data_IF_612259657620
#
_entry.id   IF_612259657620
#
_cell.length_a   1.000
_cell.length_b   1.000
_cell.length_c   1.000
_cell.angle_alpha   90.00
_cell.angle_beta   90.00
_cell.angle_gamma   90.00
#
_symmetry.space_group_name_H-M   'P 1'
#
loop_
_entity.id
_entity.type
_entity.pdbx_description
1 polymer ?
#
# COMPACT_ATOMS: atom_id res chain seq x y z
N UNK A 1 13.50 -29.43 -2.44
CA UNK A 1 12.08 -29.46 -2.09
C UNK A 1 11.57 -29.80 -3.41
N UNK A 2 10.24 -30.17 -4.15
CA UNK A 2 9.46 -30.04 -5.07
C UNK A 2 8.99 -29.31 -5.57
N UNK A 3 9.32 -28.22 -6.98
CA UNK A 3 8.86 -27.02 -6.95
C UNK A 3 6.93 -26.95 -7.13
N UNK A 4 6.01 -26.11 -7.28
CA UNK A 4 5.08 -26.05 -6.50
C UNK A 4 4.22 -26.85 -8.45
N UNK A 5 3.43 -27.56 -8.48
CA UNK A 5 2.91 -27.92 -9.72
C UNK A 5 1.63 -26.91 -9.92
N UNK A 6 1.72 -26.45 -10.87
CA UNK A 6 0.47 -25.88 -11.53
C UNK A 6 -0.14 -26.80 -12.84
N UNK A 7 -1.13 -27.27 -12.21
CA UNK A 7 -2.08 -28.36 -13.40
C UNK A 7 -3.11 -27.67 -14.34
N UNK A 8 -3.20 -26.04 -13.91
CA UNK A 8 -3.73 -25.39 -14.59
C UNK A 8 -3.59 -25.63 -16.25
N UNK A 9 -4.34 -24.68 -17.26
CA UNK A 9 -4.21 -24.69 -18.76
C UNK A 9 -3.01 -23.73 -18.92
N UNK A 10 -2.10 -23.70 -19.76
CA UNK A 10 -1.89 -22.09 -20.34
C UNK A 10 -2.50 -21.13 -20.46
N UNK A 11 -2.70 -20.14 -19.92
CA UNK A 11 -3.78 -19.40 -20.23
C UNK A 11 -2.63 -17.35 -20.06
N UNK A 12 -3.59 -16.33 -20.66
CA UNK A 12 -3.50 -15.11 -20.85
C UNK A 12 -3.90 -14.08 -19.80
N UNK A 13 -3.44 -13.48 -18.84
CA UNK A 13 -4.28 -12.91 -18.13
C UNK A 13 -4.38 -11.34 -18.83
N UNK A 14 -5.11 -10.51 -19.49
CA UNK A 14 -5.32 -9.41 -19.87
C UNK A 14 -5.49 -8.33 -18.71
N UNK A 15 -4.12 -7.67 -18.01
CA UNK A 15 -4.68 -6.54 -17.38
C UNK A 15 -5.76 -5.79 -17.52
N UNK A 16 -6.53 -5.36 -16.28
CA UNK A 16 -7.50 -3.83 -16.29
C UNK A 16 -6.36 -2.83 -16.73
N UNK A 17 -6.78 -1.42 -16.85
CA UNK A 17 -6.34 -0.18 -16.90
C UNK A 17 -5.86 0.28 -15.44
N UNK A 18 -6.55 -0.58 -14.55
CA UNK A 18 -6.04 0.06 -13.23
C UNK A 18 -5.02 -0.98 -12.88
N UNK A 19 -4.55 -2.16 -12.84
CA UNK A 19 -3.75 -2.77 -12.77
C UNK A 19 -2.48 -2.81 -13.50
N UNK A 20 -2.52 -2.14 -14.78
CA UNK A 20 -1.53 -2.39 -15.69
C UNK A 20 -1.09 -0.80 -15.58
N UNK A 21 -1.44 0.31 -14.64
CA UNK A 21 -1.09 1.27 -14.08
C UNK A 21 -0.29 0.97 -12.94
N UNK A 22 -0.42 0.80 -11.83
CA UNK A 22 0.37 -0.56 -10.75
C UNK A 22 1.44 -1.11 -11.26
N UNK A 23 1.70 -1.73 -12.37
CA UNK A 23 2.42 -3.49 -12.37
C UNK A 23 3.92 -3.29 -12.62
N UNK A 24 4.33 -2.05 -12.51
CA UNK A 24 5.77 -1.65 -12.68
C UNK A 24 6.04 -1.61 -10.18
N UNK A 25 5.16 -1.83 -9.71
CA UNK A 25 5.18 -1.89 -8.12
C UNK A 25 4.99 -3.37 -8.01
N UNK A 26 5.59 -3.66 -6.40
CA UNK A 26 5.58 -4.56 -5.69
C UNK A 26 4.70 -4.07 -4.73
N UNK A 27 3.64 -5.22 -4.03
CA UNK A 27 3.65 -4.61 -2.76
C UNK A 27 4.26 -5.54 -1.78
N UNK A 28 4.94 -4.83 -0.51
CA UNK A 28 6.04 -5.67 0.35
C UNK A 28 5.68 -5.00 1.84
N UNK A 29 4.98 -6.55 2.40
CA UNK A 29 4.59 -6.57 3.97
C UNK A 29 6.33 -7.47 4.58
N UNK A 30 6.15 -6.93 5.81
CA UNK A 30 6.86 -8.14 6.92
C UNK A 30 6.25 -8.57 8.06
N UNK A 31 5.99 -9.79 8.68
CA UNK A 31 5.30 -10.19 9.56
C UNK A 31 6.42 -11.19 10.70
N UNK A 32 6.02 -10.22 12.02
CA UNK A 32 6.90 -10.87 13.24
C UNK A 32 6.19 -12.05 13.86
N UNK A 33 6.63 -13.06 14.27
CA UNK A 33 6.27 -14.32 14.65
C UNK A 33 6.31 -14.42 16.23
N UNK A 34 6.50 -14.29 17.32
CA UNK A 34 7.28 -14.23 18.42
C UNK A 34 7.25 -16.14 19.09
N UNK A 35 8.49 -16.77 19.52
CA UNK A 35 8.14 -18.04 19.51
C UNK A 35 8.79 -17.96 20.95
N UNK A 36 7.80 -17.75 22.07
CA UNK A 36 7.75 -17.38 23.48
C UNK A 36 7.78 -18.62 24.13
N UNK A 37 7.55 -19.88 23.96
CA UNK A 37 7.77 -20.82 24.66
C UNK A 37 9.20 -21.30 23.94
N UNK A 38 9.80 -21.43 23.10
CA UNK A 38 10.90 -21.50 22.17
C UNK A 38 10.99 -22.79 21.83
N UNK A 39 9.75 -23.47 21.69
CA UNK A 39 9.41 -24.61 20.96
C UNK A 39 10.61 -24.84 19.63
N UNK A 40 11.27 -25.98 19.26
CA UNK A 40 11.37 -26.37 18.48
C UNK A 40 10.91 -26.38 17.35
N UNK A 41 9.90 -26.75 17.44
CA UNK A 41 8.75 -26.96 16.37
C UNK A 41 7.76 -25.69 15.83
N UNK A 42 8.18 -24.33 16.07
CA UNK A 42 7.88 -23.47 16.09
C UNK A 42 7.76 -22.83 14.68
N UNK A 43 6.56 -22.84 13.86
CA UNK A 43 6.61 -22.34 12.73
C UNK A 43 7.43 -23.49 11.68
N UNK A 44 6.98 -24.63 11.43
CA UNK A 44 8.92 -25.61 10.59
C UNK A 44 8.76 -25.20 8.98
N UNK A 45 9.79 -24.90 9.10
CA UNK A 45 9.93 -24.70 7.41
C UNK A 45 9.55 -25.55 6.51
N UNK A 46 9.22 -26.49 6.51
CA UNK A 46 8.66 -27.45 5.63
C UNK A 46 7.23 -27.39 5.54
N UNK A 47 6.67 -27.33 6.83
CA UNK A 47 4.89 -26.90 6.96
C UNK A 47 4.81 -25.76 6.18
N UNK A 48 6.11 -24.27 5.91
CA UNK A 48 5.49 -23.16 5.92
C UNK A 48 5.89 -23.20 4.25
N UNK A 49 6.79 -23.89 3.10
CA UNK A 49 6.82 -23.93 2.27
C UNK A 49 6.06 -25.12 1.51
N UNK A 50 5.04 -25.81 2.22
CA UNK A 50 4.57 -27.36 1.89
C UNK A 50 3.09 -26.23 1.55
N UNK A 51 2.80 -24.96 2.78
CA UNK A 51 1.80 -24.45 2.58
C UNK A 51 1.72 -23.30 1.37
N UNK A 52 3.56 -23.24 1.17
CA UNK A 52 3.05 -21.69 0.34
C UNK A 52 3.23 -21.96 -1.57
N UNK A 53 3.27 -23.95 -1.76
CA UNK A 53 3.12 -24.11 -2.83
C UNK A 53 1.98 -24.74 -2.97
N UNK A 54 0.83 -24.67 -1.68
CA UNK A 54 -0.31 -25.03 -1.66
C UNK A 54 -1.16 -24.29 -2.28
N UNK A 55 -0.89 -22.81 -1.87
CA UNK A 55 -1.19 -21.71 -1.55
C UNK A 55 -1.13 -21.07 -3.21
N UNK A 56 0.20 -20.78 -3.97
CA UNK A 56 0.50 -20.14 -5.16
C UNK A 56 -0.45 -20.59 -5.90
N UNK A 57 0.17 -22.10 -5.77
CA UNK A 57 -1.61 -23.11 -7.06
C UNK A 57 -2.68 -22.79 -7.02
N UNK A 58 -3.50 -22.09 -6.44
CA UNK A 58 -4.24 -21.86 -6.06
C UNK A 58 -4.72 -20.39 -6.30
N UNK A 59 -3.67 -19.73 -6.63
CA UNK A 59 -3.19 -18.15 -7.10
C UNK A 59 -2.35 -17.98 -8.52
N UNK A 60 -2.79 -18.47 -9.55
CA UNK A 60 -1.82 -18.65 -10.95
C UNK A 60 -1.75 -17.10 -11.59
N UNK A 61 -2.13 -15.42 -10.73
CA UNK A 61 -1.60 -14.46 -11.99
C UNK A 61 -0.35 -14.40 -11.19
N UNK A 62 0.06 -15.40 -10.01
CA UNK A 62 1.54 -14.78 -9.30
C UNK A 62 2.43 -16.08 -9.58
N UNK A 63 1.89 -16.81 -10.48
CA UNK A 63 2.88 -18.09 -11.41
C UNK A 63 2.97 -17.29 -12.92
N UNK A 64 2.81 -16.32 -13.19
CA UNK A 64 2.85 -15.84 -14.28
C UNK A 64 3.74 -14.41 -14.63
N UNK A 65 4.65 -14.14 -15.95
CA UNK A 65 5.01 -13.25 -16.50
C UNK A 65 4.57 -12.46 -16.75
N UNK A 66 4.35 -10.54 -16.51
CA UNK A 66 4.34 -9.64 -16.87
C UNK A 66 4.70 -9.44 -18.18
N UNK A 67 4.13 -9.70 -19.36
CA UNK A 67 4.37 -9.44 -20.59
C UNK A 67 3.61 -8.37 -21.50
N UNK A 68 3.92 -7.33 -22.15
CA UNK A 68 3.36 -6.49 -22.95
C UNK A 68 2.99 -7.47 -24.42
N UNK A 69 2.03 -6.86 -24.89
CA UNK A 69 1.33 -7.50 -25.99
C UNK A 69 1.54 -7.00 -26.98
N UNK A 70 1.44 -7.15 -28.30
CA UNK A 70 1.56 -6.47 -29.56
C UNK A 70 0.77 -5.22 -30.03
N UNK A 71 -0.60 -5.42 -29.02
CA UNK A 71 -1.89 -3.78 -29.34
C UNK A 71 -1.16 -2.85 -27.85
N UNK A 72 0.46 -3.34 -26.92
CA UNK A 72 0.73 -2.54 -26.67
C UNK A 72 0.00 -2.54 -24.48
N UNK A 73 -1.13 -3.45 -24.55
CA UNK A 73 -1.59 -3.89 -23.96
C UNK A 73 -0.65 -4.41 -23.11
N UNK A 74 -1.08 -5.15 -21.80
CA UNK A 74 -0.13 -5.46 -20.27
C UNK A 74 -1.11 -6.78 -20.14
N UNK A 75 -0.19 -8.10 -20.01
CA UNK A 75 -1.42 -8.98 -19.67
C UNK A 75 -0.30 -10.12 -18.52
N UNK A 76 -0.62 -10.93 -17.84
CA UNK A 76 -0.04 -11.91 -17.37
C UNK A 76 0.35 -13.06 -18.17
N UNK A 77 1.33 -13.45 -18.80
CA UNK A 77 1.29 -15.17 -19.38
C UNK A 77 1.85 -15.78 -18.54
N UNK A 78 0.86 -16.83 -17.90
CA UNK A 78 0.88 -18.11 -17.40
C UNK A 78 1.27 -19.40 -18.48
N UNK A 79 2.36 -19.94 -18.03
CA UNK A 79 2.98 -20.66 -19.11
C UNK A 79 3.08 -22.16 -18.59
N UNK A 80 2.64 -22.84 -18.31
CA UNK A 80 3.60 -24.00 -17.27
C UNK A 80 4.59 -25.01 -17.78
N UNK A 81 5.77 -24.42 -18.73
CA UNK A 81 6.32 -25.03 -18.74
C UNK A 81 7.62 -23.61 -18.72
N UNK A 82 6.92 -22.64 -18.23
CA UNK A 82 8.07 -21.75 -18.17
C UNK A 82 6.82 -20.48 -16.84
N UNK A 83 7.01 -20.96 -15.81
CA UNK A 83 6.52 -20.48 -14.54
C UNK A 83 7.22 -19.33 -13.63
N UNK A 84 6.67 -18.66 -13.64
CA UNK A 84 7.23 -17.32 -12.74
C UNK A 84 7.16 -17.79 -11.16
N UNK A 85 8.14 -18.56 -11.05
CA UNK A 85 8.22 -19.19 -9.65
C UNK A 85 8.70 -18.49 -9.08
N UNK A 86 8.02 -17.88 -7.65
CA UNK A 86 8.47 -17.01 -6.36
C UNK A 86 9.32 -17.83 -5.64
N UNK A 87 10.78 -16.90 -5.60
CA UNK A 87 11.54 -17.86 -4.76
C UNK A 87 11.80 -18.02 -3.38
N UNK A 88 11.58 -18.79 -2.82
CA UNK A 88 11.10 -19.19 -1.18
C UNK A 88 12.86 -19.33 -0.67
N UNK A 89 13.06 -18.75 0.04
CA UNK A 89 14.59 -18.47 0.58
C UNK A 89 14.29 -19.02 2.03
N UNK A 90 15.30 -19.66 2.69
CA UNK A 90 15.27 -19.70 4.34
C UNK A 90 16.91 -19.14 4.28
N UNK A 91 16.82 -18.78 5.77
CA UNK A 91 17.61 -18.26 6.31
C UNK A 91 18.13 -18.18 7.83
N UNK A 92 19.11 -18.47 9.06
CA UNK A 92 19.38 -18.34 10.18
C UNK A 92 19.65 -16.56 10.80
N UNK A 93 19.28 -16.05 11.62
CA UNK A 93 20.06 -14.95 11.91
C UNK A 93 20.64 -15.51 13.39
N UNK A 94 21.68 -14.30 13.96
CA UNK A 94 21.80 -14.09 14.85
C UNK A 94 21.30 -13.23 15.64
N UNK A 95 20.36 -11.99 15.11
CA UNK A 95 19.60 -11.36 15.72
C UNK A 95 18.40 -11.93 16.38
N UNK A 96 18.04 -11.40 17.93
CA UNK A 96 16.99 -12.18 18.82
C UNK A 96 15.63 -11.57 18.60
N UNK A 97 14.59 -12.17 18.34
CA UNK A 97 13.16 -11.27 18.12
C UNK A 97 12.85 -10.20 19.40
N UNK A 98 13.50 -10.25 20.74
CA UNK A 98 13.43 -9.66 20.98
C UNK A 98 13.92 -7.58 21.10
N UNK A 99 15.44 -8.08 20.45
CA UNK A 99 16.12 -7.07 19.92
C UNK A 99 15.38 -6.03 19.13
N UNK A 100 14.47 -7.17 18.31
CA UNK A 100 13.92 -6.18 16.83
C UNK A 100 12.53 -5.53 17.31
N UNK A 101 11.79 -6.09 18.61
CA UNK A 101 10.92 -5.73 19.09
C UNK A 101 11.09 -4.48 20.37
N UNK A 102 12.41 -4.61 20.73
CA UNK A 102 13.02 -3.51 21.97
C UNK A 102 12.89 -2.42 20.67
N UNK A 103 13.66 -2.23 19.52
CA UNK A 103 13.99 -1.24 18.73
C UNK A 103 12.60 -0.85 17.62
N UNK A 104 11.41 -1.22 18.21
CA UNK A 104 9.94 -0.89 17.61
C UNK A 104 9.90 -1.39 16.17
N UNK A 105 10.57 -2.51 15.71
CA UNK A 105 10.65 -3.41 14.78
C UNK A 105 10.99 -2.24 13.33
N UNK A 106 12.06 -1.59 13.78
CA UNK A 106 12.83 -1.04 12.80
C UNK A 106 14.20 -2.00 12.10
N UNK A 107 13.69 -1.51 10.34
CA UNK A 107 13.91 -1.68 9.65
C UNK A 107 15.64 -2.23 9.59
N UNK A 108 16.24 -1.12 10.66
CA UNK A 108 17.79 -1.27 10.67
C UNK A 108 18.18 -2.11 11.89
N UNK A 109 17.05 -2.73 12.81
CA UNK A 109 17.23 -3.94 13.15
C UNK A 109 16.82 -5.24 12.95
N UNK A 110 16.34 -5.54 11.86
CA UNK A 110 15.99 -6.11 10.79
C UNK A 110 17.21 -7.34 10.68
N UNK A 111 17.30 -8.89 10.40
CA UNK A 111 18.45 -9.74 9.72
C UNK A 111 18.84 -8.84 7.78
N UNK A 112 19.46 -9.38 8.06
CA UNK A 112 20.14 -8.96 6.33
C UNK A 112 19.55 -9.56 5.59
N UNK A 113 19.49 -10.73 5.86
CA UNK A 113 18.66 -12.21 4.88
C UNK A 113 17.08 -12.71 5.26
N UNK A 114 16.82 -11.80 6.16
CA UNK A 114 15.79 -12.13 6.36
C UNK A 114 14.37 -13.35 6.25
N UNK A 115 14.72 -14.07 7.42
CA UNK A 115 13.77 -15.31 7.33
C UNK A 115 13.26 -16.09 8.56
N UNK A 116 14.31 -16.15 9.20
CA UNK A 116 14.48 -16.43 10.79
C UNK A 116 15.43 -15.67 11.50
N UNK A 117 15.00 -15.10 12.86
CA UNK A 117 15.60 -14.86 14.18
C UNK A 117 16.07 -15.48 14.79
N UNK A 118 17.13 -15.30 16.02
CA UNK A 118 18.31 -15.61 16.32
C UNK A 118 17.63 -16.58 17.58
N UNK A 119 18.51 -18.00 18.32
CA UNK A 119 17.94 -18.76 18.77
C UNK A 119 16.26 -19.59 18.89
N UNK A 120 16.26 -19.49 17.87
CA UNK A 120 14.79 -20.01 17.13
C UNK A 120 13.60 -19.10 18.33
N UNK A 121 13.82 -17.78 18.27
CA UNK A 121 12.89 -16.54 18.67
C UNK A 121 12.02 -16.26 18.38
N UNK A 122 11.61 -16.92 17.24
CA UNK A 122 11.03 -16.30 16.23
C UNK A 122 11.04 -16.35 15.09
N UNK A 123 9.83 -15.84 14.09
CA UNK A 123 9.88 -16.21 12.54
C UNK A 123 9.90 -14.69 12.06
N UNK A 124 10.59 -13.80 10.85
CA UNK A 124 10.09 -12.92 10.16
C UNK A 124 9.99 -12.97 8.49
N UNK A 125 8.43 -13.45 8.28
CA UNK A 125 7.92 -13.69 7.05
C UNK A 125 8.19 -12.08 6.20
N UNK A 126 8.96 -12.18 5.15
CA UNK A 126 8.93 -11.15 4.01
C UNK A 126 8.20 -11.56 2.72
N UNK A 127 6.94 -10.86 2.58
CA UNK A 127 6.50 -10.68 1.33
C UNK A 127 6.50 -10.08 0.43
N UNK A 128 6.49 -10.54 -0.95
CA UNK A 128 6.63 -9.40 -1.98
C UNK A 128 5.91 -9.70 -3.50
N UNK A 129 4.70 -9.37 -3.54
CA UNK A 129 4.66 -9.54 -4.83
C UNK A 129 4.07 -8.21 -5.80
N UNK A 130 3.98 -8.52 -7.10
CA UNK A 130 3.48 -7.97 -7.90
C UNK A 130 2.29 -6.86 -7.79
N UNK A 131 1.78 -5.60 -7.97
CA UNK A 131 0.62 -5.09 -7.41
C UNK A 131 0.05 -5.55 -9.04
N UNK A 132 0.38 -5.53 -10.16
CA UNK A 132 0.11 -6.33 -11.30
C UNK A 132 -0.82 -7.54 -11.27
N UNK A 133 -0.02 -8.35 -10.05
CA UNK A 133 -1.07 -9.52 -9.78
C UNK A 133 -2.29 -9.31 -8.71
N UNK A 134 -2.41 -8.19 -8.13
CA UNK A 134 -3.37 -7.74 -6.94
C UNK A 134 -3.32 -6.41 -6.41
N UNK A 135 -4.18 -6.02 -5.81
CA UNK A 135 -3.93 -5.05 -4.99
C UNK A 135 -4.11 -5.31 -3.67
N UNK A 136 -3.68 -4.53 -2.07
CA UNK A 136 -3.47 -4.89 -0.96
C UNK A 136 -4.60 -5.84 -0.50
N UNK A 137 -6.16 -5.92 -0.71
CA UNK A 137 -6.90 -7.07 -0.73
C UNK A 137 -6.71 -8.42 -0.96
N UNK A 138 -5.94 -8.42 -2.65
CA UNK A 138 -5.16 -9.54 -3.16
C UNK A 138 -4.19 -10.31 -2.14
N UNK A 139 -3.26 -9.11 -1.94
CA UNK A 139 -1.93 -9.74 -1.09
C UNK A 139 -2.49 -9.96 0.44
N UNK A 140 -3.03 -9.13 1.02
CA UNK A 140 -4.28 -10.21 2.27
C UNK A 140 -5.05 -11.07 1.91
N UNK A 141 -5.41 -11.57 1.01
CA UNK A 141 -6.53 -12.61 0.39
C UNK A 141 -5.51 -13.96 0.32
N UNK A 142 -4.54 -14.02 -0.37
CA UNK A 142 -2.98 -14.49 -0.26
C UNK A 142 -2.19 -14.83 1.27
N UNK A 143 -1.90 -14.00 1.89
CA UNK A 143 -1.24 -13.79 2.52
C UNK A 143 -2.56 -15.02 4.08
N UNK A 144 -3.58 -14.64 4.00
CA UNK A 144 -4.75 -15.15 4.84
C UNK A 144 -4.53 -16.85 4.28
N UNK A 145 -4.73 -17.24 3.21
CA UNK A 145 -4.83 -18.34 2.56
C UNK A 145 -3.49 -19.69 2.93
N UNK A 146 -2.64 -18.77 2.91
CA UNK A 146 -1.27 -19.28 3.22
C UNK A 146 -1.13 -19.79 4.49
N UNK A 147 -1.76 -18.85 5.46
CA UNK A 147 -1.93 -19.30 6.75
C UNK A 147 -2.85 -20.29 7.15
N UNK A 148 -3.80 -20.07 6.62
CA UNK A 148 -4.62 -21.34 6.42
C UNK A 148 -3.90 -22.71 5.98
N UNK A 149 -3.91 -22.99 5.13
CA UNK A 149 -2.81 -24.08 4.53
C UNK A 149 -1.59 -24.30 5.13
N UNK A 150 -1.08 -23.65 6.02
CA UNK A 150 -0.13 -23.92 7.51
C UNK A 150 -0.86 -24.78 8.35
N UNK A 151 -2.23 -24.24 9.12
CA UNK A 151 -2.84 -24.52 10.31
C UNK A 151 -3.29 -26.08 9.55
N UNK A 152 -3.82 -25.90 8.23
CA UNK A 152 -4.17 -27.46 7.51
C UNK A 152 -2.71 -28.53 7.92
N UNK A 153 -1.73 -27.95 7.58
CA UNK A 153 -0.58 -29.12 7.31
C UNK A 153 -0.32 -29.03 9.15
N UNK A 154 0.00 -28.08 9.88
CA UNK A 154 0.26 -28.37 11.65
C UNK A 154 -0.54 -29.04 12.17
N UNK A 155 -2.39 -28.69 11.89
CA UNK A 155 -3.19 -29.52 12.84
C UNK A 155 -4.32 -30.63 11.95
N UNK A 156 -3.74 -30.98 10.87
CA UNK A 156 -5.50 -32.71 10.04
C UNK A 156 -6.26 -31.38 10.04
N UNK A 157 -6.60 -30.06 10.10
CA UNK A 157 -7.26 -29.34 9.46
C UNK A 157 -8.15 -29.46 8.55
N UNK A 158 -9.06 -29.52 7.96
CA UNK A 158 -9.92 -29.41 6.47
C UNK A 158 -9.63 -27.68 6.04
N UNK A 159 -8.69 -27.64 4.90
CA UNK A 159 -9.02 -26.40 4.75
C UNK A 159 -10.42 -25.87 4.17
N UNK A 160 -11.20 -24.80 4.14
CA UNK A 160 -12.09 -23.97 3.53
C UNK A 160 -12.20 -23.90 2.17
N UNK A 161 -13.21 -24.44 1.87
CA UNK A 161 -13.00 -24.24 0.22
C UNK A 161 -13.27 -22.94 -0.21
N UNK A 162 -12.49 -22.73 -1.16
CA UNK A 162 -12.65 -21.09 -1.66
C UNK A 162 -12.33 -20.68 -3.00
N UNK A 163 -13.15 -20.47 -4.21
CA UNK A 163 -13.26 -20.43 -5.18
C UNK A 163 -12.99 -18.64 -5.71
N UNK A 164 -11.72 -18.26 -6.09
CA UNK A 164 -11.12 -17.28 -6.84
C UNK A 164 -11.22 -16.91 -8.09
N UNK A 165 -11.90 -15.86 -8.80
CA UNK A 165 -11.98 -15.68 -10.22
C UNK A 165 -10.89 -14.63 -10.37
N UNK A 166 -10.19 -15.22 -11.35
CA UNK A 166 -9.27 -14.50 -11.98
C UNK A 166 -9.55 -13.88 -13.93
N UNK A 167 -10.59 -13.99 -13.75
CA UNK A 167 -11.26 -13.89 -15.13
C UNK A 167 -11.78 -11.76 -14.56
N UNK A 168 -10.35 -10.84 -15.09
CA UNK A 168 -10.64 -9.19 -15.07
C UNK A 168 -11.39 -8.85 -15.81
N UNK A 169 -12.19 -9.62 -16.96
CA UNK A 169 -13.06 -8.86 -18.00
C UNK A 169 -14.31 -9.13 -17.38
N UNK A 170 -14.64 -9.53 -16.37
CA UNK A 170 -15.87 -9.36 -15.08
C UNK A 170 -16.12 -7.78 -14.54
N UNK A 171 -15.07 -6.50 -14.47
CA UNK A 171 -15.08 -5.24 -14.20
C UNK A 171 -15.77 -5.12 -15.19
N UNK A 172 -16.05 -5.44 -17.03
CA UNK A 172 -16.57 -5.09 -17.93
C UNK A 172 -17.92 -5.03 -17.42
N UNK A 173 -18.39 -6.02 -16.85
CA UNK A 173 -19.77 -6.36 -16.83
C UNK A 173 -20.44 -5.52 -15.20
N UNK A 174 -19.68 -5.09 -14.53
CA UNK A 174 -19.98 -4.35 -13.13
C UNK A 174 -19.87 -3.19 -13.88
N UNK A 175 -18.91 -1.95 -14.78
CA UNK A 175 -18.64 -1.15 -15.38
C UNK A 175 -20.41 -0.30 -15.67
N UNK A 176 -20.97 0.93 -15.05
CA UNK A 176 -22.23 1.10 -15.63
C UNK A 176 -21.56 1.62 -17.44
N UNK A 177 -23.18 1.89 -18.08
CA UNK A 177 -22.46 2.69 -19.69
C UNK A 177 -22.73 4.03 -19.34
N UNK A 178 -23.05 4.75 -18.40
CA UNK A 178 -23.32 6.10 -17.97
C UNK A 178 -21.45 6.65 -17.54
N UNK A 179 -21.28 7.62 -17.14
CA UNK A 179 -19.88 8.55 -17.77
C UNK A 179 -19.86 10.07 -16.77
N UNK A 180 -19.21 9.69 -15.86
CA UNK A 180 -19.34 11.20 -15.18
C UNK A 180 -17.87 11.88 -15.43
N UNK A 181 -17.91 13.29 -16.04
CA UNK A 181 -16.74 13.82 -16.08
C UNK A 181 -15.97 14.01 -15.15
N UNK A 182 -14.58 13.80 -15.41
CA UNK A 182 -13.82 13.85 -14.29
C UNK A 182 -13.06 15.12 -13.74
N UNK A 183 -12.73 15.97 -13.47
CA UNK A 183 -12.15 17.29 -13.81
C UNK A 183 -10.39 16.79 -13.78
N UNK A 184 -10.27 18.40 -14.81
CA UNK A 184 -8.70 18.08 -14.99
C UNK A 184 -7.51 18.00 -14.11
N UNK A 185 -7.57 18.32 -12.87
CA UNK A 185 -6.73 17.57 -11.77
C UNK A 185 -6.70 16.12 -12.01
N UNK A 186 -7.72 15.40 -12.06
CA UNK A 186 -7.16 13.71 -11.79
C UNK A 186 -6.77 13.74 -13.17
N UNK A 187 -7.14 14.02 -14.51
CA UNK A 187 -6.19 13.45 -15.50
C UNK A 187 -4.86 13.81 -15.65
N UNK A 188 -4.37 15.14 -14.97
CA UNK A 188 -2.58 15.57 -14.97
C UNK A 188 -2.02 14.43 -13.77
N UNK A 189 -2.63 13.36 -13.03
CA UNK A 189 -2.30 13.06 -12.16
C UNK A 189 -1.04 11.61 -12.29
N UNK A 190 -0.98 11.58 -13.37
CA UNK A 190 -0.60 10.10 -13.81
C UNK A 190 1.07 10.30 -14.08
N UNK A 191 1.14 11.46 -14.45
CA UNK A 191 2.31 12.13 -15.29
C UNK A 191 3.67 12.17 -14.10
N UNK A 192 3.39 12.21 -13.26
CA UNK A 192 4.27 13.14 -11.84
C UNK A 192 5.14 11.89 -11.09
N UNK A 193 4.66 10.20 -11.58
CA UNK A 193 4.56 9.01 -10.25
C UNK A 193 6.08 8.76 -10.01
N UNK A 194 6.84 9.12 -10.50
CA UNK A 194 8.85 8.50 -10.66
C UNK A 194 9.61 9.50 -10.44
N UNK A 195 9.87 10.01 -9.66
CA UNK A 195 10.98 11.08 -9.19
C UNK A 195 12.06 10.72 -8.54
N UNK A 196 13.44 10.46 -8.90
CA UNK A 196 14.12 9.81 -8.28
C UNK A 196 15.16 10.73 -7.51
N UNK A 197 14.27 10.90 -5.83
CA UNK A 197 14.91 11.21 -4.88
C UNK A 197 15.49 10.38 -3.74
N UNK A 198 16.51 11.16 -2.65
CA UNK A 198 16.72 10.04 -1.43
C UNK A 198 15.52 9.89 -0.21
N UNK A 199 14.26 9.44 -0.85
CA UNK A 199 12.94 8.67 -0.31
C UNK A 199 13.52 7.99 1.32
N UNK A 200 13.19 8.24 1.96
CA UNK A 200 13.14 7.89 3.39
C UNK A 200 11.57 7.32 4.06
N UNK A 201 11.47 6.07 5.03
CA UNK A 201 10.11 5.99 5.18
C UNK A 201 10.10 6.23 6.77
N UNK A 202 9.52 6.86 7.90
CA UNK A 202 9.24 6.70 9.12
C UNK A 202 8.12 5.89 9.65
N UNK A 203 8.01 5.45 10.57
CA UNK A 203 6.82 4.48 11.38
C UNK A 203 6.34 6.05 12.98
N UNK A 204 5.24 5.59 12.97
CA UNK A 204 4.59 5.94 13.60
C UNK A 204 3.30 5.26 14.39
N UNK A 205 3.22 5.03 15.76
CA UNK A 205 1.82 4.05 16.03
C UNK A 205 0.90 5.39 16.53
N UNK A 206 -0.45 5.56 15.70
CA UNK A 206 -1.35 6.21 16.64
C UNK A 206 -2.50 6.00 17.39
N UNK A 207 -2.76 6.33 18.68
CA UNK A 207 -3.82 5.73 19.18
C UNK A 207 -5.38 5.83 18.90
N UNK A 208 -6.29 4.85 18.57
CA UNK A 208 -7.20 4.79 17.99
C UNK A 208 -8.42 5.66 19.43
N UNK A 209 -8.33 5.78 20.35
CA UNK A 209 -8.75 6.23 21.73
C UNK A 209 -8.52 7.76 21.05
N UNK A 210 -7.06 8.16 21.55
CA UNK A 210 -6.67 9.57 21.25
C UNK A 210 -7.45 9.74 20.15
N UNK A 211 -7.60 9.02 19.13
CA UNK A 211 -8.18 9.39 17.11
C UNK A 211 -9.85 9.03 17.86
N UNK A 212 -10.38 8.69 18.71
CA UNK A 212 -11.83 8.96 18.71
C UNK A 212 -11.85 10.00 19.46
N UNK A 213 -11.27 10.45 20.52
CA UNK A 213 -11.25 11.87 20.91
C UNK A 213 -11.63 13.32 19.78
N UNK A 214 -10.34 13.19 19.37
CA UNK A 214 -10.64 13.79 18.16
C UNK A 214 -11.56 14.09 17.28
N UNK A 215 -11.83 12.67 17.11
CA UNK A 215 -13.23 12.63 15.81
C UNK A 215 -14.76 13.36 16.74
N UNK A 216 -14.04 12.91 17.80
CA UNK A 216 -15.41 13.72 19.18
C UNK A 216 -15.73 15.20 19.33
N UNK A 217 -14.10 15.77 19.13
CA UNK A 217 -13.43 17.28 19.02
C UNK A 217 -14.32 17.65 17.80
N UNK A 218 -13.81 17.07 16.31
CA UNK A 218 -14.04 17.60 15.14
C UNK A 218 -15.61 17.59 14.63
N UNK A 219 -16.13 16.42 15.45
CA UNK A 219 -17.49 16.44 15.15
C UNK A 219 -18.33 17.88 15.08
N UNK A 220 -17.74 18.54 16.59
CA UNK A 220 -18.14 20.12 16.98
C UNK A 220 -18.31 21.31 15.53
N UNK A 221 -17.60 20.92 14.41
CA UNK A 221 -17.28 21.80 13.70
C UNK A 221 -17.91 21.60 11.93
N UNK A 222 -18.23 20.03 12.05
CA UNK A 222 -18.79 19.19 10.94
C UNK A 222 -20.40 19.85 10.77
N UNK A 223 -20.62 19.64 9.35
CA UNK A 223 -22.68 19.77 9.44
C UNK A 223 -23.16 19.24 9.46
N UNK A 224 -24.97 19.87 9.98
CA UNK A 224 -25.19 18.83 10.59
C UNK A 224 -25.86 17.74 9.52
N UNK A 225 -26.16 16.66 10.08
CA UNK A 225 -26.04 15.06 9.34
C UNK A 225 -24.59 14.57 8.54
N UNK A 226 -23.73 15.23 8.93
CA UNK A 226 -22.28 14.19 8.10
C UNK A 226 -21.90 13.75 9.61
N UNK A 227 -21.43 12.43 9.63
CA UNK A 227 -20.53 11.90 10.34
C UNK A 227 -19.18 11.81 10.07
N UNK A 228 -18.01 11.97 10.77
CA UNK A 228 -17.00 11.16 10.50
C UNK A 228 -16.88 10.26 10.88
N UNK A 229 -16.09 9.09 10.22
CA UNK A 229 -15.18 7.77 10.67
C UNK A 229 -13.62 8.01 11.30
N UNK A 230 -13.25 7.38 11.81
CA UNK A 230 -12.22 7.11 12.36
C UNK A 230 -11.09 7.81 10.93
N UNK A 231 -11.02 7.09 9.64
CA UNK A 231 -10.44 7.32 8.24
C UNK A 231 -10.39 8.62 7.62
N UNK A 232 -11.60 9.25 8.17
CA UNK A 232 -11.45 10.40 7.53
C UNK A 232 -10.67 11.59 8.31
N UNK A 233 -10.74 10.89 9.48
CA UNK A 233 -10.04 12.02 10.77
C UNK A 233 -8.48 11.71 10.31
N UNK A 234 -7.98 10.38 10.53
CA UNK A 234 -6.76 10.63 9.97
C UNK A 234 -5.99 10.60 8.79
N UNK A 235 -6.68 10.48 7.72
CA UNK A 235 -6.63 10.71 6.18
C UNK A 235 -6.29 12.50 6.01
N UNK A 236 -7.14 13.42 7.06
CA UNK A 236 -6.97 14.75 7.26
C UNK A 236 -5.83 15.00 7.53
N UNK A 237 -5.81 14.46 8.94
CA UNK A 237 -4.48 14.19 9.92
C UNK A 237 -3.32 14.63 9.41
N UNK A 238 -3.03 13.30 8.13
CA UNK A 238 -1.72 12.89 7.77
C UNK A 238 -1.75 14.06 6.98
N UNK A 239 -2.66 14.08 5.88
CA UNK A 239 -2.33 14.96 4.58
C UNK A 239 -2.05 16.65 4.94
N UNK A 240 -2.77 16.93 6.46
CA UNK A 240 -2.21 18.34 6.81
C UNK A 240 -1.31 18.45 7.59
N UNK A 241 -0.55 17.29 8.09
CA UNK A 241 0.41 17.20 8.76
C UNK A 241 1.77 17.44 7.98
N UNK A 242 2.01 16.66 6.49
CA UNK A 242 2.32 16.41 5.63
C UNK A 242 2.51 17.73 4.64
N UNK A 243 0.97 18.52 4.65
CA UNK A 243 1.39 19.89 4.04
C UNK A 243 1.78 21.12 4.79
N UNK A 244 2.01 21.05 6.17
CA UNK A 244 2.61 21.75 6.85
C UNK A 244 4.10 21.54 6.78
N UNK A 245 4.53 20.47 6.60
CA UNK A 245 6.12 19.95 6.66
C UNK A 245 6.72 20.60 5.40
N UNK A 246 6.09 19.97 3.90
CA UNK A 246 6.66 20.88 2.74
C UNK A 246 6.52 21.65 2.57
N UNK A 247 5.36 22.59 3.29
CA UNK A 247 5.72 24.38 3.58
C UNK A 247 6.78 24.59 4.72
N UNK A 248 7.21 23.78 5.62
CA UNK A 248 8.31 24.47 6.57
C UNK A 248 9.59 24.57 5.56
N UNK A 249 10.01 22.58 4.59
CA UNK A 249 11.29 22.67 4.24
C UNK A 249 11.33 23.82 3.22
N UNK A 250 10.56 24.42 2.70
CA UNK A 250 10.33 25.37 1.47
C UNK A 250 10.94 26.60 2.24
N UNK A 251 10.42 26.90 3.20
CA UNK A 251 10.86 28.25 3.84
C UNK A 251 12.47 27.88 4.30
N UNK A 252 12.88 26.81 4.64
CA UNK A 252 14.41 27.30 4.90
C UNK A 252 15.33 27.23 3.99
N UNK A 253 14.72 26.45 2.81
CA UNK A 253 15.84 25.93 1.68
C UNK A 253 16.38 27.25 0.79
N UNK A 254 15.30 28.07 -0.05
CA UNK A 254 15.71 29.33 -0.68
C UNK A 254 14.40 29.83 -1.10
N UNK A 255 15.34 30.94 0.09
CA UNK A 255 14.39 32.36 0.38
C UNK A 255 14.61 33.55 -0.81
N UNK A 256 15.73 32.97 -1.84
CA UNK A 256 16.18 34.29 -2.25
C UNK A 256 16.31 34.45 -3.61
N UNK A 257 16.04 33.29 -4.66
CA UNK A 257 16.36 33.25 -6.07
C UNK A 257 15.12 32.54 -6.72
N UNK A 258 14.34 31.52 -6.06
CA UNK A 258 13.44 30.50 -7.10
C UNK A 258 12.07 31.02 -6.86
N UNK A 259 11.40 31.82 -5.91
CA UNK A 259 10.28 32.32 -5.92
C UNK A 259 9.65 33.38 -6.61
N UNK A 260 10.83 33.83 -7.03
CA UNK A 260 10.20 35.16 -8.01
C UNK A 260 9.62 35.14 -9.00
N UNK A 261 10.27 33.06 -9.93
CA UNK A 261 9.47 32.66 -11.05
C UNK A 261 8.16 32.17 -11.24
N UNK A 262 8.07 31.14 -9.72
CA UNK A 262 6.43 30.56 -9.38
C UNK A 262 5.73 31.35 -9.03
N UNK A 263 5.93 32.55 -8.68
CA UNK A 263 5.00 33.59 -8.09
C UNK A 263 4.79 34.82 -9.51
N UNK A 264 5.49 35.29 -9.85
CA UNK A 264 4.79 35.51 -11.25
C UNK A 264 3.78 35.02 -12.33
N UNK A 265 4.07 33.71 -11.93
CA UNK A 265 3.27 32.72 -12.91
C UNK A 265 1.99 32.29 -12.72
N UNK A 266 1.54 32.51 -11.16
CA UNK A 266 -0.08 32.96 -10.28
C UNK A 266 -0.04 31.18 -10.04
N UNK A 267 0.83 30.24 -10.56
CA UNK A 267 0.92 28.72 -10.25
C UNK A 267 0.47 28.63 -8.80
N UNK A 268 -0.30 28.53 -8.34
CA UNK A 268 -0.58 27.92 -6.42
C UNK A 268 0.07 26.31 -6.25
N UNK A 269 0.80 26.04 -5.48
CA UNK A 269 0.94 24.49 -5.50
C UNK A 269 -0.03 23.90 -5.00
N UNK A 270 -0.56 23.26 -5.54
CA UNK A 270 -1.32 22.54 -5.05
C UNK A 270 -0.73 21.21 -4.33
N UNK A 271 -1.28 20.68 -3.30
CA UNK A 271 -0.71 19.60 -2.57
C UNK A 271 -2.12 18.32 -2.93
N UNK A 272 -1.89 17.26 -3.37
CA UNK A 272 -2.76 16.45 -3.45
C UNK A 272 -2.69 14.84 -2.54
N UNK A 273 -3.76 14.96 -2.14
CA UNK A 273 -4.42 13.70 -1.10
C UNK A 273 -4.00 12.76 -1.91
N UNK A 274 -3.38 11.60 -1.80
CA UNK A 274 -4.23 10.35 -2.34
C UNK A 274 -4.64 9.30 -1.55
N UNK A 275 -5.88 8.40 -1.79
CA UNK A 275 -6.52 7.91 -0.86
C UNK A 275 -7.23 6.98 -1.50
N UNK A 276 -6.33 5.14 -1.63
CA UNK A 276 -6.69 3.95 -1.83
C UNK A 276 -7.95 3.69 -1.00
N UNK A 277 -9.11 3.48 -1.38
CA UNK A 277 -10.41 3.22 -0.62
C UNK A 277 -11.63 1.85 -1.07
N UNK A 278 -10.73 0.96 -1.46
CA UNK A 278 -11.07 0.04 -1.80
C UNK A 278 -11.97 -0.31 -2.80
N UNK A 279 -11.46 -1.22 -3.87
CA UNK A 279 -12.49 -1.10 -5.53
C UNK A 279 -12.94 -2.20 -5.25
N UNK A 280 -14.33 -2.35 -4.28
CA UNK A 280 -15.27 -3.45 -3.93
C UNK A 280 -16.36 -3.83 -3.02
N UNK A 281 -16.70 -1.97 -3.02
CA UNK A 281 -18.35 -1.92 -2.49
C UNK A 281 -19.08 -0.73 -3.89
N UNK A 282 -18.63 -0.35 -4.33
CA UNK A 282 -19.26 0.57 -5.24
C UNK A 282 -20.02 0.61 -6.19
N UNK A 283 -19.39 0.18 -7.39
CA UNK A 283 -19.86 -0.58 -8.97
C UNK A 283 -20.50 -2.21 -7.91
N UNK A 284 -20.95 -1.95 -6.89
CA UNK A 284 -20.36 -3.06 -6.08
C UNK A 284 -18.07 -3.08 -6.02
N UNK A 285 -17.56 -1.80 -6.47
CA UNK A 285 -16.51 -1.75 -6.55
C UNK A 285 -16.10 -0.32 -6.53
N UNK A 286 -15.10 0.75 -5.86
CA UNK A 286 -14.90 1.77 -6.38
C UNK A 286 -13.67 2.41 -5.13
N UNK A 287 -12.35 3.57 -5.75
CA UNK A 287 -11.96 4.09 -4.90
C UNK A 287 -11.92 5.85 -5.43
N UNK A 288 -11.56 6.68 -4.12
CA UNK A 288 -10.68 8.48 -4.67
C UNK A 288 -9.88 9.26 -3.81
N UNK A 289 -9.54 10.34 -4.35
CA UNK A 289 -8.65 11.44 -3.93
C UNK A 289 -9.15 12.46 -3.78
N UNK A 290 -7.73 13.52 -2.58
CA UNK A 290 -8.38 15.00 -2.43
C UNK A 290 -7.22 15.91 -2.07
N UNK A 291 -7.25 17.48 -1.84
CA UNK A 291 -6.32 18.19 -1.79
C UNK A 291 -6.62 19.71 -0.93
N UNK A 292 -5.70 20.14 0.47
CA UNK A 292 -5.99 20.87 1.04
C UNK A 292 -4.47 21.86 1.68
N UNK A 293 -4.39 23.40 1.66
CA UNK A 293 -3.69 23.78 2.46
C UNK A 293 -3.91 24.85 3.75
N UNK A 294 -3.74 24.85 4.53
CA UNK A 294 -3.88 25.60 5.61
C UNK A 294 -3.25 25.63 6.80
N UNK A 295 -3.23 25.78 8.37
CA UNK A 295 -2.93 25.72 9.50
C UNK A 295 -4.04 24.87 10.48
N UNK A 296 -3.49 24.19 11.07
CA UNK A 296 -3.96 23.07 11.65
C UNK A 296 -4.58 23.80 13.41
N UNK A 297 -5.99 23.89 12.65
CA UNK A 297 -7.00 23.98 14.16
C UNK A 297 -8.17 22.98 13.95
N UNK A 298 -9.21 22.80 14.55
CA UNK A 298 -10.03 22.26 15.08
C UNK A 298 -10.68 21.85 14.08
N UNK A 299 -11.75 23.45 13.61
CA UNK A 299 -11.95 23.81 12.53
C UNK A 299 -11.95 23.40 11.14
N UNK A 300 -10.49 23.39 11.02
CA UNK A 300 -9.70 23.43 9.77
C UNK A 300 -9.35 21.97 9.25
N UNK A 301 -9.37 21.27 10.55
CA UNK A 301 -9.13 19.65 10.53
C UNK A 301 -10.48 19.05 10.33
N UNK A 302 -11.60 19.29 10.67
CA UNK A 302 -13.31 19.09 10.90
C UNK A 302 -13.47 19.66 8.81
N UNK A 303 -12.93 20.67 8.38
CA UNK A 303 -13.23 20.99 7.26
C UNK A 303 -12.91 19.99 6.41
N UNK A 304 -11.31 19.80 6.32
CA UNK A 304 -10.44 18.41 5.63
C UNK A 304 -11.41 17.27 5.75
N UNK A 305 -11.78 17.10 6.98
CA UNK A 305 -12.28 15.24 7.06
C UNK A 305 -13.17 15.36 6.65
N UNK A 306 -14.29 16.30 6.62
CA UNK A 306 -15.61 16.66 5.81
C UNK A 306 -15.46 16.66 4.30
N UNK A 307 -14.35 17.07 3.30
CA UNK A 307 -14.04 16.74 2.36
C UNK A 307 -13.25 15.56 2.16
N UNK A 308 -12.15 15.17 2.82
CA UNK A 308 -12.38 13.63 2.82
C UNK A 308 -13.51 12.98 2.53
N UNK A 309 -14.69 13.20 3.54
CA UNK A 309 -15.79 12.41 4.16
C UNK A 309 -16.34 12.42 2.39
N UNK A 310 -16.58 13.87 1.96
CA UNK A 310 -17.15 13.76 0.45
C UNK A 310 -16.84 13.33 -0.95
N UNK A 311 -15.07 13.14 -0.73
CA UNK A 311 -14.42 13.01 -1.68
C UNK A 311 -14.89 11.20 -2.02
N UNK A 312 -14.77 10.96 -0.62
CA UNK A 312 -14.75 9.68 -0.36
C UNK A 312 -16.39 8.54 -0.46
N UNK A 313 -17.25 9.71 -0.49
CA UNK A 313 -19.07 9.42 -0.86
C UNK A 313 -19.06 10.07 -1.98
N UNK A 314 -18.67 10.40 -3.26
CA UNK A 314 -18.47 10.84 -4.41
C UNK A 314 -17.93 10.20 -5.04
N UNK A 315 -17.48 9.15 -4.74
CA UNK A 315 -16.87 7.92 -5.84
C UNK A 315 -18.23 7.22 -5.99
N UNK A 316 -18.37 7.01 -7.00
CA UNK A 316 -19.98 6.07 -7.90
C UNK A 316 -19.20 4.98 -8.71
N UNK A 317 -20.32 4.39 -9.17
CA UNK A 317 -19.87 3.48 -10.35
C UNK A 317 -19.50 4.36 -11.55
N UNK A 318 -20.42 5.25 -11.61
CA UNK A 318 -19.77 6.13 -12.79
C UNK A 318 -18.17 6.83 -13.16
N UNK A 319 -17.85 7.34 -12.04
CA UNK A 319 -16.95 7.90 -11.77
C UNK A 319 -15.51 7.13 -12.03
N UNK A 320 -15.62 5.25 -11.19
CA UNK A 320 -14.63 4.59 -11.95
C UNK A 320 -14.38 3.95 -13.23
N UNK A 321 -15.86 4.32 -13.75
CA UNK A 321 -15.93 3.87 -15.24
C UNK A 321 -15.14 4.84 -16.00
N UNK A 322 -15.39 6.45 -15.36
CA UNK A 322 -14.65 6.93 -16.50
C UNK A 322 -13.13 7.20 -16.48
N UNK A 323 -12.60 6.78 -15.04
CA UNK A 323 -11.61 6.91 -14.46
C UNK A 323 -10.89 5.28 -15.34
N UNK A 324 -11.05 4.12 -15.24
CA UNK A 324 -11.03 3.05 -16.19
C UNK A 324 -10.95 3.69 -17.17
N UNK A 325 -12.01 4.20 -18.37
CA UNK A 325 -12.15 4.14 -19.68
C UNK A 325 -10.87 5.76 -20.20
N UNK A 326 -10.52 6.97 -19.17
CA UNK A 326 -9.47 7.65 -19.19
C UNK A 326 -8.30 7.06 -19.20
N UNK A 327 -7.38 5.91 -17.99
CA UNK A 327 -6.54 4.98 -18.01
C UNK A 327 -6.59 4.22 -19.60
N UNK A 328 -7.16 3.45 -20.19
CA UNK A 328 -7.19 2.56 -21.48
C UNK A 328 -7.52 3.51 -22.24
N UNK A 329 -7.79 4.75 -22.61
CA UNK A 329 -7.32 5.47 -23.85
C UNK A 329 -6.32 5.70 -23.71
N UNK A 330 -5.69 6.44 -22.85
CA UNK A 330 -4.09 7.10 -22.27
C UNK A 330 -3.35 5.52 -23.02
N UNK A 331 -3.16 4.48 -23.54
CA UNK A 331 -2.60 3.66 -23.87
C UNK A 331 -0.73 3.72 -24.10
N UNK A 332 -0.22 5.07 -24.01
CA UNK A 332 0.85 5.48 -23.88
C UNK A 332 1.12 5.93 -22.19
N UNK A 333 0.25 5.76 -21.24
CA UNK A 333 0.31 6.12 -20.36
C UNK A 333 1.44 5.10 -19.05
N UNK A 334 1.71 3.92 -19.54
CA UNK A 334 2.10 2.33 -19.08
C UNK A 334 3.93 2.42 -19.71
N UNK A 335 3.98 3.29 -20.31
CA UNK A 335 5.27 3.02 -21.29
C UNK A 335 6.43 4.03 -20.61
N UNK A 336 5.74 5.56 -21.03
CA UNK A 336 6.86 6.27 -21.19
C UNK A 336 8.50 6.84 -20.18
N UNK A 337 8.41 6.14 -18.69
CA UNK A 337 9.69 6.30 -18.01
C UNK A 337 9.59 5.20 -17.83
N UNK A 338 9.54 3.88 -17.82
CA UNK A 338 10.00 3.00 -17.10
C UNK A 338 10.91 2.21 -18.22
N UNK A 339 12.30 2.78 -17.95
CA UNK A 339 13.43 1.75 -19.05
C UNK A 339 13.46 0.76 -17.62
N UNK A 340 13.25 -0.90 -17.49
CA UNK A 340 13.82 -1.74 -16.33
C UNK A 340 15.04 -1.83 -16.83
N UNK A 341 16.16 -0.93 -16.60
CA UNK A 341 17.66 -1.27 -16.41
C UNK A 341 17.52 -2.55 -15.30
N UNK A 342 18.92 -3.45 -15.67
CA UNK A 342 19.14 -4.79 -14.62
C UNK A 342 19.52 -4.30 -13.19
N UNK A 343 18.39 -3.89 -12.23
CA UNK A 343 19.15 -3.61 -11.30
C UNK A 343 19.87 -5.13 -10.08
N UNK A 344 20.76 -5.14 -9.78
CA UNK A 344 21.37 -6.05 -9.05
C UNK A 344 21.02 -5.50 -7.80
N UNK A 345 19.93 -7.00 -6.88
CA UNK A 345 19.78 -6.95 -6.06
C UNK A 345 20.55 -6.55 -5.09
N UNK A 346 20.66 -5.52 -4.28
CA UNK A 346 21.28 -5.49 -3.21
C UNK A 346 20.13 -4.79 -2.52
N UNK A 347 19.80 -5.70 -1.05
CA UNK A 347 18.80 -5.45 0.05
C UNK A 347 17.38 -4.77 -0.53
N UNK A 348 16.76 -5.31 -1.13
CA UNK A 348 15.27 -4.50 -1.41
C UNK A 348 14.68 -3.87 -0.19
N UNK A 349 14.93 -2.53 -0.04
CA UNK A 349 13.72 -1.65 1.27
C UNK A 349 12.78 -1.78 0.31
N UNK A 350 11.91 -1.33 1.44
CA UNK A 350 10.41 -1.36 0.69
C UNK A 350 9.82 -0.42 0.00
N UNK A 351 9.82 -0.71 -1.65
CA UNK A 351 9.75 0.31 -2.64
C UNK A 351 9.26 1.89 -2.86
N UNK A 352 10.08 2.57 -2.10
CA UNK A 352 9.21 3.60 -1.72
C UNK A 352 8.78 4.75 -2.41
N UNK A 353 7.39 4.52 -3.21
CA UNK A 353 6.87 5.69 -3.52
C UNK A 353 7.33 6.81 -2.91
N UNK A 354 7.37 8.43 -3.93
CA UNK A 354 7.15 9.27 -3.43
C UNK A 354 6.21 10.40 -3.22
N UNK A 355 6.18 10.83 -1.48
CA UNK A 355 5.09 11.76 -0.94
C UNK A 355 3.78 10.13 -0.24
N UNK A 356 4.31 9.18 -0.32
CA UNK A 356 2.96 8.15 0.35
C UNK A 356 3.16 7.48 1.61
N UNK A 357 1.97 7.51 1.70
CA UNK A 357 1.60 7.21 3.56
C UNK A 357 0.63 5.82 3.10
N UNK A 358 1.19 4.85 4.41
CA UNK A 358 -0.11 3.67 4.11
C UNK A 358 -0.39 3.48 5.80
N UNK A 359 -1.68 2.94 5.94
CA UNK A 359 -2.02 2.79 7.45
C UNK A 359 -2.13 1.39 7.53
N UNK A 360 -1.97 0.80 8.24
CA UNK A 360 -1.95 -0.61 8.99
C UNK A 360 -2.46 -0.47 10.14
N UNK A 361 -3.41 -1.98 10.54
CA UNK A 361 -3.73 -2.06 11.92
C UNK A 361 -2.70 -2.39 12.71
N UNK A 362 -2.34 -1.69 14.37
CA UNK A 362 -1.69 -2.77 14.85
C UNK A 362 -1.61 -4.20 15.26
N UNK A 363 -1.00 -5.03 15.98
CA UNK A 363 -1.27 -6.67 16.20
C UNK A 363 -2.60 -6.42 17.58
N UNK A 364 -3.28 -7.36 17.68
CA UNK A 364 -3.97 -7.52 18.56
C UNK A 364 -3.22 -7.98 20.06
N UNK A 365 -3.48 -7.61 20.93
CA UNK A 365 -4.86 -6.83 21.50
C UNK A 365 -4.84 -5.32 21.48
N UNK A 366 -3.66 -5.04 20.45
CA UNK A 366 -3.40 -3.50 20.06
C UNK A 366 -4.63 -2.74 19.47
N UNK A 367 -5.36 -1.48 19.97
CA UNK A 367 -6.02 -0.97 19.38
C UNK A 367 -5.81 0.13 18.55
N UNK A 368 -4.17 0.35 18.42
CA UNK A 368 -3.40 1.62 17.88
C UNK A 368 -3.52 1.30 15.92
N UNK A 369 -3.34 1.93 15.20
CA UNK A 369 -2.62 1.99 14.13
C UNK A 369 -1.69 1.90 13.89
N UNK A 370 -0.55 1.85 12.85
CA UNK A 370 0.77 2.20 12.37
C UNK A 370 0.82 2.52 10.97
N UNK A 371 1.17 4.05 10.80
CA UNK A 371 1.51 4.58 9.57
C UNK A 371 2.68 5.24 9.30
N UNK A 372 3.00 4.65 8.15
CA UNK A 372 3.60 4.32 7.92
C UNK A 372 4.21 5.63 6.71
N UNK A 373 5.24 6.54 6.43
CA UNK A 373 5.03 8.00 6.04
C UNK A 373 6.36 7.88 5.25
N UNK A 374 6.45 8.17 3.70
CA UNK A 374 7.76 7.79 3.09
C UNK A 374 7.51 9.24 2.49
N UNK A 375 9.01 10.18 2.85
CA UNK A 375 9.04 11.24 2.30
C UNK A 375 11.12 11.58 1.88
N UNK A 376 11.03 12.71 1.52
CA UNK A 376 12.09 13.34 1.94
C UNK A 376 12.64 13.66 3.08
N UNK A 377 14.22 13.39 3.42
CA UNK A 377 14.12 13.39 4.88
C UNK A 377 14.07 14.58 5.82
N UNK A 378 14.21 16.23 5.18
CA UNK A 378 13.85 17.52 5.32
C UNK A 378 12.57 17.27 6.02
N UNK A 379 11.64 16.38 4.97
CA UNK A 379 9.66 16.63 5.64
C UNK A 379 9.61 15.92 6.26
N UNK A 380 10.36 14.91 6.48
CA UNK A 380 10.06 13.65 7.60
C UNK A 380 10.98 14.19 8.69
N UNK A 381 11.90 15.18 8.83
CA UNK A 381 12.32 16.33 10.04
C UNK A 381 11.38 17.03 10.98
N UNK A 382 10.94 17.59 9.30
CA UNK A 382 9.25 18.70 10.19
C UNK A 382 8.08 18.07 10.47
N UNK A 383 7.63 16.90 10.08
CA UNK A 383 6.78 15.86 10.30
C UNK A 383 6.55 15.49 12.15
N UNK A 384 8.46 15.06 12.48
CA UNK A 384 8.81 14.69 13.66
C UNK A 384 8.82 15.97 14.67
N UNK A 385 8.57 16.91 14.21
CA UNK A 385 8.35 18.35 15.06
C UNK A 385 7.24 19.06 15.33
N UNK A 386 5.71 18.49 14.17
CA UNK A 386 4.77 18.96 14.47
C UNK A 386 4.00 18.56 15.41
N UNK A 387 3.61 19.49 16.50
CA UNK A 387 3.14 19.36 17.76
C UNK A 387 2.00 18.91 17.96
N UNK A 388 0.84 19.13 16.83
CA UNK A 388 -0.37 18.72 16.62
C UNK A 388 -0.48 17.47 16.44
N UNK A 389 0.31 16.65 15.10
CA UNK A 389 0.83 15.46 15.38
C UNK A 389 0.93 14.76 16.13
N UNK A 390 2.32 15.03 16.83
CA UNK A 390 2.27 14.48 18.14
C UNK A 390 1.70 14.17 19.05
N UNK A 391 0.63 14.93 19.29
CA UNK A 391 -0.64 15.02 20.43
C UNK A 391 -1.63 13.40 19.86
N UNK A 392 -1.05 12.97 18.58
CA UNK A 392 -1.92 11.70 18.69
C UNK A 392 -0.76 10.92 17.90
N UNK A 393 -0.02 10.89 17.20
CA UNK A 393 1.09 9.85 16.97
C UNK A 393 2.23 9.94 17.80
N UNK A 394 2.68 8.91 18.00
CA UNK A 394 3.55 8.44 18.93
C UNK A 394 5.01 8.00 17.52
N UNK A 395 6.22 9.03 17.68
CA UNK A 395 6.84 8.15 16.57
C UNK A 395 8.00 6.74 17.02
N UNK A 396 8.08 6.36 16.04
CA UNK A 396 8.85 4.72 16.01
C UNK A 396 9.96 4.86 15.72
N UNK A 397 10.46 4.82 14.12
CA UNK A 397 12.19 4.96 13.84
C UNK A 397 11.67 6.04 12.30
#
# INVERSE_FOLDING_TARGET
MEPPTYTGKPQSIKLTAFDALVSILNIQQVYFYENKDRSPDFMPADTLHTAFNKTISQFPPLLGHLRQQPDNSLSIIIDKDSLNLPEYRESTSTVHYNDIKACGFDYRAWPSDLMTVGENSGVAVFLSLSHAAGDGAGFHMFANRWVEEAKVLANGSVASDKQFTYDRELIQKFLPKDRKQLNEASAESFDRAIGAAPWQGTLYRVDTEKLGVLREELNRYVPEGVQLTKNDVISALIAKTVAQSVKATKVGRLQVLSNIGSWIAGKREFQRLMIPCDTRPRLGMGEINYSVESQTTLKSLAELAVEVRKSVGAVDAETAATEHDLMTSKANCYMNNVIMTPVVQKLVRPVSNADSTTILPDRPPSKAWLVSMTNTIEVLAEIKKNEFWCKYADFVY
#
